data_IF_880676975307
#
_entry.id   IF_880676975307
#
_cell.length_a   1.000
_cell.length_b   1.000
_cell.length_c   1.000
_cell.angle_alpha   90.00
_cell.angle_beta   90.00
_cell.angle_gamma   90.00
#
_symmetry.space_group_name_H-M   'P 1'
#
loop_
_entity.id
_entity.type
_entity.pdbx_description
1 polymer ?
#
# COMPACT_ATOMS: atom_id res chain seq x y z
N UNK A 1 9.94 -17.69 10.01
CA UNK A 1 9.00 -18.03 8.05
C UNK A 1 7.95 -16.61 8.29
N UNK A 2 8.49 -15.46 7.36
CA UNK A 2 7.67 -14.37 7.63
C UNK A 2 6.45 -14.77 6.33
N UNK A 3 4.91 -14.43 7.19
CA UNK A 3 3.81 -14.78 6.13
C UNK A 3 3.18 -13.88 5.88
N UNK A 4 3.28 -13.33 4.53
CA UNK A 4 2.35 -12.31 3.96
C UNK A 4 0.75 -12.69 4.32
N UNK A 5 0.10 -11.58 4.58
CA UNK A 5 -1.36 -12.06 5.24
C UNK A 5 -2.45 -11.45 3.62
N UNK A 6 -3.18 -12.52 2.94
CA UNK A 6 -4.07 -11.81 2.16
C UNK A 6 -4.63 -10.40 1.86
N UNK A 7 -4.83 -10.21 3.49
CA UNK A 7 -5.49 -8.66 3.84
C UNK A 7 -4.20 -7.97 3.32
N UNK A 8 -3.05 -8.50 3.84
CA UNK A 8 -1.72 -7.71 3.06
C UNK A 8 -1.52 -7.22 1.92
N UNK A 9 -1.71 -8.49 1.37
CA UNK A 9 -1.60 -8.27 -0.09
C UNK A 9 -2.65 -7.18 -0.94
N UNK A 10 -3.68 -7.62 -0.59
CA UNK A 10 -5.23 -6.57 -1.18
C UNK A 10 -4.86 -4.90 -0.65
N UNK A 11 -4.35 -5.25 0.06
CA UNK A 11 -4.03 -3.86 0.87
C UNK A 11 -2.42 -3.32 -0.12
N UNK A 12 -1.88 -3.83 -0.69
CA UNK A 12 -0.97 -3.65 -1.47
C UNK A 12 -1.29 -3.60 -2.35
N UNK A 13 -1.88 -3.90 -3.13
CA UNK A 13 -2.68 -3.68 -4.56
C UNK A 13 -3.40 -2.56 -4.37
N UNK A 14 -4.03 -2.40 -3.43
CA UNK A 14 -4.81 -0.90 -2.74
C UNK A 14 -3.86 0.10 -2.96
N UNK A 15 -2.73 -0.01 -2.72
CA UNK A 15 -1.80 1.05 -2.56
C UNK A 15 -0.80 1.06 -4.03
N UNK A 16 -1.07 0.34 -4.92
CA UNK A 16 -0.68 0.48 -6.15
C UNK A 16 -1.67 1.14 -7.06
N UNK A 17 -2.73 0.51 -6.99
CA UNK A 17 -4.12 1.32 -7.68
C UNK A 17 -4.34 2.48 -7.33
N UNK A 18 -3.99 3.29 -6.41
CA UNK A 18 -4.33 4.70 -5.55
C UNK A 18 -3.46 5.00 -5.95
N UNK A 19 -1.95 4.98 -6.17
CA UNK A 19 -1.29 5.77 -6.68
C UNK A 19 -1.00 6.25 -7.79
N UNK A 20 -1.32 4.81 -8.78
CA UNK A 20 -1.28 4.80 -10.19
C UNK A 20 -2.57 5.68 -10.20
N UNK A 21 -3.24 5.51 -9.83
CA UNK A 21 -4.92 6.43 -10.13
C UNK A 21 -4.54 7.68 -10.35
N UNK A 22 -3.90 8.11 -9.00
CA UNK A 22 -3.40 9.70 -8.33
C UNK A 22 -2.75 10.11 -9.41
N UNK A 23 -1.86 9.78 -9.83
CA UNK A 23 -0.69 10.13 -10.98
C UNK A 23 -1.04 10.35 -12.16
N UNK A 24 -1.64 9.47 -12.57
CA UNK A 24 -3.08 9.85 -13.72
C UNK A 24 -3.84 10.50 -14.19
N UNK A 25 -4.40 11.01 -12.89
CA UNK A 25 -5.63 12.10 -12.61
C UNK A 25 -5.12 13.65 -12.20
N UNK A 26 -3.64 13.51 -11.48
CA UNK A 26 -3.67 14.71 -11.81
C UNK A 26 -2.14 15.09 -12.20
N UNK A 27 -1.47 14.12 -12.59
CA UNK A 27 -0.12 14.07 -13.14
C UNK A 27 1.30 14.10 -12.36
N UNK A 28 1.99 14.44 -12.97
CA UNK A 28 3.40 14.47 -11.95
C UNK A 28 3.47 15.39 -10.61
N UNK A 29 2.53 16.43 -10.48
CA UNK A 29 2.19 17.24 -9.10
C UNK A 29 2.07 16.53 -8.28
N UNK A 30 1.39 15.30 -7.91
CA UNK A 30 0.90 14.19 -6.64
C UNK A 30 2.06 13.63 -6.34
N UNK A 31 2.38 13.87 -5.64
CA UNK A 31 3.09 13.74 -4.62
C UNK A 31 3.03 12.25 -4.11
N UNK A 32 3.85 11.05 -4.03
CA UNK A 32 3.57 9.66 -3.80
C UNK A 32 3.02 9.66 -2.54
N UNK A 33 1.82 9.28 -2.39
CA UNK A 33 0.72 8.89 -1.14
C UNK A 33 0.81 7.11 -0.56
N UNK A 34 1.56 7.34 0.71
CA UNK A 34 1.21 6.29 1.57
C UNK A 34 0.53 6.53 2.66
N UNK A 35 0.13 7.49 2.94
CA UNK A 35 -0.78 7.59 4.51
C UNK A 35 -1.89 7.11 4.23
N UNK A 36 -2.64 6.88 2.93
CA UNK A 36 -4.22 6.71 2.90
C UNK A 36 -3.82 4.70 3.09
N UNK A 37 -3.11 4.64 2.22
CA UNK A 37 -3.28 2.71 2.33
C UNK A 37 -2.51 2.58 3.60
N UNK A 38 -1.63 3.13 4.53
CA UNK A 38 -1.18 2.67 5.49
C UNK A 38 -2.25 2.75 7.10
N UNK A 39 -2.87 4.26 6.63
CA UNK A 39 -4.10 4.12 7.94
C UNK A 39 -5.38 3.16 7.05
N UNK A 40 -5.71 2.75 5.79
CA UNK A 40 -6.19 1.57 5.66
C UNK A 40 -6.10 0.04 6.53
N UNK A 41 -4.80 0.07 6.20
CA UNK A 41 -3.94 -0.81 6.55
C UNK A 41 -4.04 -1.21 8.38
N UNK A 42 -4.07 0.15 8.60
CA UNK A 42 -3.91 0.11 10.35
C UNK A 42 -5.37 -0.39 11.02
N UNK A 43 -6.04 0.36 10.43
CA UNK A 43 -7.37 0.50 10.52
C UNK A 43 -8.09 -1.67 10.57
N UNK A 44 -7.10 -1.98 9.58
CA UNK A 44 -7.39 -3.45 9.30
C UNK A 44 -6.95 -4.22 9.82
N UNK A 45 -5.78 -3.79 11.27
CA UNK A 45 -5.03 -4.51 12.23
C UNK A 45 -5.85 -4.35 13.35
N UNK A 46 -6.79 -2.94 13.84
CA UNK A 46 -7.34 -2.86 14.35
C UNK A 46 -8.74 -3.64 14.62
N UNK A 47 -9.69 -4.00 13.55
CA UNK A 47 -10.14 -4.80 13.29
C UNK A 47 -10.45 -6.03 13.41
N UNK A 48 -9.24 -6.58 12.95
CA UNK A 48 -8.75 -7.89 13.75
C UNK A 48 -8.77 -7.82 14.93
N UNK A 49 -9.35 -8.95 15.79
CA UNK A 49 -9.10 -9.47 17.11
C UNK A 49 -7.54 -9.56 17.21
N UNK A 50 -7.00 -10.53 16.28
CA UNK A 50 -5.69 -10.93 16.68
C UNK A 50 -4.81 -10.10 16.57
N UNK A 51 -3.95 -10.35 17.83
CA UNK A 51 -2.52 -9.38 17.83
C UNK A 51 -1.93 -9.98 16.48
N UNK A 52 -1.67 -9.39 15.70
CA UNK A 52 -0.25 -9.29 14.39
C UNK A 52 0.99 -9.52 15.45
N UNK A 53 1.86 -10.30 14.10
CA UNK A 53 2.91 -10.83 14.87
C UNK A 53 3.98 -9.35 14.29
N UNK A 54 5.00 -8.78 14.73
CA UNK A 54 5.72 -7.66 14.46
C UNK A 54 6.69 -8.00 13.27
N UNK A 55 6.63 -9.03 12.67
CA UNK A 55 7.13 -9.72 11.61
C UNK A 55 6.33 -9.70 10.47
N UNK A 56 5.15 -10.03 10.75
CA UNK A 56 4.09 -10.19 9.46
C UNK A 56 3.83 -8.46 9.05
N UNK A 57 3.64 -7.33 10.09
CA UNK A 57 3.37 -6.47 9.81
C UNK A 57 4.43 -5.93 9.19
N UNK A 58 5.97 -6.11 9.62
CA UNK A 58 7.10 -5.24 8.61
C UNK A 58 6.81 -5.81 7.21
N UNK A 59 6.43 -6.74 7.00
CA UNK A 59 6.34 -7.22 5.23
C UNK A 59 4.76 -6.75 4.97
N UNK A 60 3.87 -6.56 5.62
CA UNK A 60 2.88 -6.18 5.10
C UNK A 60 3.13 -4.44 4.20
N UNK A 61 3.62 -4.01 5.60
CA UNK A 61 4.36 -2.33 5.33
C UNK A 61 5.71 -2.81 4.06
N UNK A 62 5.58 -3.53 4.29
CA UNK A 62 7.25 -3.20 3.28
C UNK A 62 6.08 -3.23 1.90
N UNK A 63 5.66 -3.87 1.68
CA UNK A 63 4.73 -4.72 0.51
C UNK A 63 3.86 -3.58 0.13
N UNK A 64 2.98 -2.87 1.01
CA UNK A 64 2.64 -1.71 0.43
C UNK A 64 3.01 -0.52 -0.07
N UNK A 65 4.47 -0.29 0.33
CA UNK A 65 5.58 0.57 0.01
C UNK A 65 5.73 0.16 -1.26
N UNK A 66 6.37 -0.94 -1.61
CA UNK A 66 7.11 -1.18 -2.42
C UNK A 66 5.64 -1.37 -3.85
N UNK A 67 4.64 -1.64 -4.03
CA UNK A 67 3.75 -1.37 -4.84
C UNK A 67 3.12 -0.22 -4.94
N UNK A 68 2.77 0.38 -3.80
CA UNK A 68 2.65 1.84 -4.14
C UNK A 68 3.52 2.43 -4.93
N UNK A 69 4.84 2.64 -4.30
CA UNK A 69 5.85 3.33 -5.09
C UNK A 69 6.01 2.85 -6.92
N UNK A 70 5.56 1.39 -7.11
CA UNK A 70 5.50 0.79 -8.67
C UNK A 70 4.28 1.74 -9.23
N UNK A 71 3.11 1.87 -8.44
CA UNK A 71 2.07 2.21 -8.70
C UNK A 71 2.21 3.83 -9.52
N UNK A 72 3.02 4.70 -8.04
CA UNK A 72 3.22 5.84 -8.32
C UNK A 72 4.51 5.78 -9.84
N UNK A 73 5.31 5.28 -9.51
CA UNK A 73 5.91 5.61 -10.92
C UNK A 73 5.63 4.87 -12.49
N UNK A 74 5.20 3.82 -12.29
CA UNK A 74 3.99 3.10 -13.84
C UNK A 74 2.82 4.98 -13.74
N UNK A 75 2.68 5.66 -12.84
CA UNK A 75 1.82 6.83 -13.76
C UNK A 75 2.08 7.90 -14.08
N UNK A 76 3.73 8.08 -13.40
CA UNK A 76 4.72 8.97 -13.68
C UNK A 76 5.21 9.18 -15.44
N UNK A 77 5.39 7.51 -15.70
CA UNK A 77 6.10 7.44 -16.98
C UNK A 77 4.94 7.04 -18.07
N UNK A 78 3.65 6.96 -18.06
CA UNK A 78 2.92 5.92 -18.83
C UNK A 78 1.55 7.31 -18.89
N UNK A 79 1.41 8.50 -18.09
CA UNK A 79 0.59 9.57 -18.11
C UNK A 79 1.09 10.63 -18.49
#
# INVERSE_FOLDING_TARGET
>A
MVKVTLAGVTLAVFSFLFNFLLGITFGRFVAFDLVIPLFIYWLSLKWENKKPVLNDIIADISLIILLGSIGWYFSTNLG
#
